data_IF_086349984149
#
_entry.id   IF_086349984149
#
_cell.length_a   1.000
_cell.length_b   1.000
_cell.length_c   1.000
_cell.angle_alpha   90.00
_cell.angle_beta   90.00
_cell.angle_gamma   90.00
#
_symmetry.space_group_name_H-M   'P 1'
#
loop_
_entity.id
_entity.type
_entity.pdbx_description
1 polymer ?
#
# COMPACT_ATOMS: atom_id res chain seq x y z
N UNK A 1 -7.47 3.28 1.99
CA UNK A 1 -7.08 2.40 1.08
C UNK A 1 -5.64 2.53 0.98
N UNK A 2 -5.13 1.29 1.27
CA UNK A 2 -4.06 1.30 1.03
C UNK A 2 -2.77 0.30 -0.17
N UNK A 3 -1.93 1.23 -0.12
CA UNK A 3 -1.00 0.69 -1.28
C UNK A 3 0.34 1.07 -0.66
N UNK A 4 1.32 -0.83 -1.35
CA UNK A 4 2.75 -1.16 -0.92
C UNK A 4 3.53 -0.70 -2.42
N UNK A 5 5.05 0.19 -2.54
CA UNK A 5 5.91 -0.42 -2.89
C UNK A 5 7.25 -1.62 -2.71
N UNK A 6 7.24 -2.42 -2.96
CA UNK A 6 7.58 -3.55 -2.52
C UNK A 6 9.24 -4.57 -3.10
N UNK A 7 10.10 -5.16 -2.70
CA UNK A 7 11.04 -5.72 -3.05
C UNK A 7 10.52 -7.24 -3.39
N UNK A 8 9.79 -7.71 -3.37
CA UNK A 8 9.01 -9.17 -3.63
C UNK A 8 7.47 -9.17 -4.04
N UNK A 9 7.11 -10.24 -4.50
CA UNK A 9 5.48 -10.22 -4.25
C UNK A 9 5.09 -11.23 -3.65
N UNK A 10 5.85 -11.93 -2.82
CA UNK A 10 5.45 -13.06 -1.53
C UNK A 10 4.81 -12.37 -0.76
N UNK A 11 3.99 -12.44 0.30
CA UNK A 11 3.28 -12.38 1.65
C UNK A 11 4.27 -11.52 2.38
N UNK A 12 5.03 -11.83 3.00
CA UNK A 12 6.59 -11.76 3.51
C UNK A 12 7.43 -10.78 2.88
N UNK A 13 6.67 -9.57 2.07
CA UNK A 13 7.73 -9.04 1.07
C UNK A 13 8.45 -8.02 1.65
N UNK A 14 10.07 -7.71 1.63
CA UNK A 14 10.42 -6.00 2.04
C UNK A 14 9.73 -4.98 1.73
N UNK A 15 9.07 -4.32 2.52
CA UNK A 15 8.42 -2.76 1.86
C UNK A 15 9.13 -1.24 1.70
N UNK A 16 9.02 -1.07 0.71
CA UNK A 16 9.97 0.04 0.16
C UNK A 16 9.39 1.49 0.53
N UNK A 17 7.58 1.28 0.56
CA UNK A 17 6.99 2.80 1.19
C UNK A 17 5.69 2.37 1.37
N UNK A 18 4.88 2.78 2.32
CA UNK A 18 3.57 2.77 2.18
C UNK A 18 2.62 3.80 2.15
N UNK A 19 1.51 4.02 0.96
CA UNK A 19 0.78 5.09 1.23
C UNK A 19 -0.48 4.52 1.75
N UNK A 20 -1.21 5.70 1.87
CA UNK A 20 -2.45 4.85 2.77
C UNK A 20 -3.31 6.42 2.36
N UNK A 21 -4.77 6.13 2.03
CA UNK A 21 -5.64 7.29 2.59
C UNK A 21 -7.19 7.04 3.47
N UNK A 22 -7.30 7.77 4.00
CA UNK A 22 -8.64 7.52 5.27
C UNK A 22 -9.87 7.94 4.28
N UNK A 23 -10.73 7.78 4.35
CA UNK A 23 -11.80 8.40 3.27
C UNK A 23 -13.19 7.84 3.86
N UNK A 24 -14.74 8.60 3.64
CA UNK A 24 -15.51 8.43 3.66
C UNK A 24 -16.13 8.48 2.18
N UNK A 25 -17.70 7.60 1.92
CA UNK A 25 -18.19 7.88 0.80
C UNK A 25 -19.07 9.48 0.81
N UNK A 26 -19.01 10.01 2.22
CA UNK A 26 -19.70 11.28 2.06
C UNK A 26 -18.92 12.53 1.96
N UNK A 27 -17.24 12.34 2.80
CA UNK A 27 -16.08 13.51 2.68
C UNK A 27 -15.46 13.58 1.66
N UNK A 28 -15.09 12.06 1.25
CA UNK A 28 -14.07 11.72 0.15
C UNK A 28 -12.48 11.65 1.44
N UNK A 29 -11.80 11.63 0.64
CA UNK A 29 -10.26 11.18 1.23
C UNK A 29 -10.46 12.44 2.34
N UNK A 30 -10.27 11.76 3.54
CA UNK A 30 -10.15 12.86 4.91
C UNK A 30 -8.84 12.88 5.60
N UNK A 31 -7.63 12.20 4.96
CA UNK A 31 -6.40 11.94 5.56
C UNK A 31 -5.71 11.20 4.59
N UNK A 32 -4.28 11.63 4.69
CA UNK A 32 -3.15 10.80 3.95
C UNK A 32 -1.84 10.66 4.77
N UNK A 33 -1.77 9.03 4.30
CA UNK A 33 0.21 8.63 5.42
C UNK A 33 0.37 8.39 3.95
N UNK A 34 2.09 8.66 4.31
CA UNK A 34 3.43 8.33 3.17
C UNK A 34 4.36 8.09 4.33
N UNK A 35 5.41 7.10 3.86
CA UNK A 35 6.51 7.03 4.25
C UNK A 35 6.79 6.08 3.41
N UNK A 36 8.66 6.56 3.40
CA UNK A 36 9.65 5.65 3.13
C UNK A 36 10.38 4.70 4.02
N UNK A 37 10.96 3.45 3.41
CA UNK A 37 11.79 2.09 4.61
C UNK A 37 12.68 1.90 4.01
N UNK A 38 13.48 2.11 5.05
CA UNK A 38 14.79 1.36 4.87
C UNK A 38 14.63 0.32 4.64
N UNK A 39 14.67 -0.39 3.59
CA UNK A 39 15.10 -1.94 3.04
C UNK A 39 16.01 -3.02 4.29
N UNK A 40 17.09 -2.51 4.84
CA UNK A 40 17.69 -2.73 5.43
C UNK A 40 17.50 -3.67 6.71
N UNK A 41 16.42 -2.03 7.09
CA UNK A 41 15.34 -2.79 8.30
C UNK A 41 14.50 -4.13 8.31
N UNK A 42 13.67 -3.86 7.19
CA UNK A 42 13.23 -4.84 6.91
C UNK A 42 13.70 -6.06 6.90
N UNK A 43 14.88 -6.20 6.18
CA UNK A 43 15.61 -7.57 6.27
C UNK A 43 16.17 -7.81 7.75
N UNK A 44 16.46 -7.31 8.86
CA UNK A 44 16.77 -7.07 9.62
C UNK A 44 16.18 -8.03 11.06
N UNK A 45 14.27 -8.18 9.97
CA UNK A 45 13.15 -8.55 10.95
C UNK A 45 12.72 -9.53 10.13
N UNK A 46 13.47 -10.19 8.78
CA UNK A 46 13.42 -11.89 8.00
C UNK A 46 12.53 -11.29 6.53
N UNK A 47 12.31 -9.82 6.53
CA UNK A 47 11.15 -9.95 5.15
C UNK A 47 12.21 -9.74 3.99
N UNK A 48 11.47 -10.97 3.27
CA UNK A 48 12.05 -11.25 1.65
C UNK A 48 12.26 -10.42 0.86
N UNK A 49 12.91 -10.16 0.17
CA UNK A 49 13.73 -9.84 -0.97
C UNK A 49 13.68 -10.22 -2.46
N UNK A 50 13.38 -10.55 -3.21
CA UNK A 50 12.52 -11.12 -4.50
C UNK A 50 14.15 -10.52 -5.77
N UNK A 51 14.87 -11.21 -6.47
CA UNK A 51 15.85 -10.08 -7.28
C UNK A 51 15.22 -10.10 -9.02
N UNK A 52 14.50 -10.86 -9.20
CA UNK A 52 13.45 -10.42 -9.78
C UNK A 52 12.60 -9.40 -9.86
N UNK A 53 12.44 -8.84 -8.66
CA UNK A 53 11.31 -7.81 -8.30
C UNK A 53 12.58 -6.44 -8.38
N UNK A 54 14.18 -6.73 -7.87
CA UNK A 54 15.02 -6.06 -8.18
C UNK A 54 15.73 -5.61 -9.31
N UNK A 55 15.42 -6.20 -10.16
CA UNK A 55 15.72 -6.31 -11.41
C UNK A 55 14.50 -5.29 -12.39
N UNK A 56 13.37 -5.99 -11.84
CA UNK A 56 11.97 -4.62 -12.02
C UNK A 56 12.60 -3.08 -12.20
N UNK A 57 12.44 -2.64 -10.65
CA UNK A 57 12.46 -1.75 -10.21
C UNK A 57 14.00 -0.94 -10.76
N UNK A 58 14.89 -1.79 -11.38
CA UNK A 58 16.04 -1.14 -12.10
C UNK A 58 15.41 -0.39 -13.49
N UNK A 59 14.29 -1.16 -14.21
CA UNK A 59 14.09 -0.43 -15.53
C UNK A 59 12.93 0.74 -14.98
N UNK A 60 12.47 0.58 -13.68
CA UNK A 60 11.59 1.81 -13.59
C UNK A 60 12.35 2.68 -13.60
N UNK A 61 11.79 4.58 -13.64
CA UNK A 61 12.18 5.54 -13.99
C UNK A 61 13.28 6.02 -12.56
N UNK A 62 14.17 7.13 -13.37
CA UNK A 62 15.08 7.20 -12.23
C UNK A 62 14.79 8.29 -11.16
N UNK A 63 13.38 8.72 -11.24
CA UNK A 63 12.61 9.58 -10.35
C UNK A 63 11.99 9.04 -9.60
N UNK A 64 11.44 7.83 -9.91
CA UNK A 64 9.85 6.66 -9.31
C UNK A 64 11.44 6.14 -8.08
N UNK A 65 12.60 5.72 -8.73
CA UNK A 65 13.39 5.01 -7.53
C UNK A 65 14.42 6.14 -6.63
N UNK A 66 14.67 7.32 -6.55
CA UNK A 66 14.67 8.17 -5.77
C UNK A 66 14.15 8.59 -5.17
N UNK A 67 12.53 8.53 -5.43
CA UNK A 67 11.37 9.37 -4.34
C UNK A 67 11.75 8.43 -2.98
N UNK A 68 11.74 6.91 -3.17
CA UNK A 68 11.91 5.27 -2.69
C UNK A 68 12.92 6.38 -1.24
N UNK A 69 14.33 6.44 -1.89
CA UNK A 69 15.11 6.83 -0.66
C UNK A 69 15.08 7.96 0.22
N UNK A 70 14.14 9.07 -0.24
CA UNK A 70 13.96 10.47 0.50
C UNK A 70 13.55 9.24 2.00
N UNK A 71 14.06 10.13 3.07
CA UNK A 71 13.84 10.38 4.70
C UNK A 71 13.10 8.92 4.70
N UNK A 72 13.95 7.72 4.79
CA UNK A 72 13.59 6.59 5.10
C UNK A 72 13.45 6.32 6.52
N UNK A 73 12.82 5.78 7.27
CA UNK A 73 13.00 5.45 8.46
C UNK A 73 12.79 3.80 8.41
N UNK A 74 12.85 3.43 9.77
CA UNK A 74 13.10 1.65 9.73
C UNK A 74 11.53 1.20 9.79
N UNK A 75 11.34 -0.16 9.85
CA UNK A 75 10.32 -0.54 9.36
C UNK A 75 9.27 -0.77 11.00
N UNK A 76 9.62 -0.93 11.85
CA UNK A 76 9.37 -0.87 13.44
C UNK A 76 8.93 0.65 13.57
N UNK A 77 9.59 1.76 13.09
CA UNK A 77 9.29 3.37 13.15
C UNK A 77 7.74 3.58 12.24
N UNK A 78 7.79 2.76 11.01
CA UNK A 78 6.94 3.03 9.91
C UNK A 78 5.89 2.88 10.77
N UNK A 79 5.57 1.55 11.36
CA UNK A 79 4.54 0.88 11.55
C UNK A 79 4.26 1.28 12.76
N UNK A 80 4.76 1.53 13.18
CA UNK A 80 4.19 2.22 14.61
C UNK A 80 3.73 4.02 14.42
N UNK A 81 3.95 4.67 13.55
CA UNK A 81 3.44 5.99 12.91
C UNK A 81 2.38 5.33 12.40
N UNK A 82 2.17 3.98 11.09
CA UNK A 82 1.22 3.74 10.73
C UNK A 82 -0.24 3.58 11.85
N UNK A 83 -0.37 2.94 13.03
CA UNK A 83 -0.62 2.59 13.96
C UNK A 83 -1.37 3.39 14.72
N UNK A 84 -0.07 4.52 14.96
CA UNK A 84 -0.78 6.13 15.90
C UNK A 84 -1.72 6.49 14.63
N UNK A 85 -1.20 6.41 12.99
CA UNK A 85 -2.34 7.28 12.36
C UNK A 85 -3.73 6.83 12.36
N UNK A 86 -3.57 5.00 12.49
CA UNK A 86 -4.99 4.47 12.06
C UNK A 86 -6.08 4.98 13.07
N UNK A 87 -5.50 5.14 14.27
CA UNK A 87 -6.34 5.47 15.47
C UNK A 87 -7.63 4.60 15.69
N UNK A 88 -7.81 3.53 15.33
CA UNK A 88 -8.96 3.32 15.32
C UNK A 88 -9.28 1.51 14.67
N UNK A 89 -9.88 0.55 15.29
CA UNK A 89 -9.53 -0.90 15.63
C UNK A 89 -10.22 -1.45 14.49
N UNK A 90 -11.55 0.14 13.93
CA UNK A 90 -13.01 -0.48 13.24
C UNK A 90 -12.65 -0.10 12.09
N UNK A 91 -11.56 0.21 11.61
CA UNK A 91 -10.96 0.90 9.89
C UNK A 91 -11.10 -0.58 9.49
N UNK A 92 -11.87 -0.08 8.30
CA UNK A 92 -11.50 -0.95 6.78
C UNK A 92 -10.55 -0.92 6.19
N UNK A 93 -9.64 -1.63 6.10
CA UNK A 93 -8.37 -1.91 5.19
C UNK A 93 -8.97 -2.11 3.70
N UNK A 94 -8.51 -1.76 2.76
CA UNK A 94 -8.48 -1.78 1.22
C UNK A 94 -7.56 -2.03 0.45
N UNK A 95 -7.00 -2.78 -0.11
CA UNK A 95 -5.96 -3.14 -0.74
C UNK A 95 -6.14 -3.32 -2.44
N UNK A 96 -5.54 -3.25 -3.07
CA UNK A 96 -5.28 -3.33 -4.96
C UNK A 96 -4.92 -4.61 -4.64
N UNK A 97 -5.52 -5.80 -4.57
CA UNK A 97 -5.85 -7.27 -4.11
C UNK A 97 -5.62 -7.39 -2.66
N UNK A 98 -6.58 -7.55 -2.02
CA UNK A 98 -6.06 -7.83 -0.31
C UNK A 98 -5.29 -8.30 0.11
N UNK A 99 -5.37 -9.80 -0.88
CA UNK A 99 -3.92 -10.74 -0.79
C UNK A 99 -2.19 -10.07 -1.23
N UNK A 100 -2.84 -9.10 -1.42
CA UNK A 100 -1.48 -8.42 -1.73
C UNK A 100 -0.59 -7.52 -0.40
N UNK A 101 -1.41 -6.15 -0.54
CA UNK A 101 -0.83 -4.83 0.03
C UNK A 101 -1.52 -5.25 1.64
N UNK A 102 -2.56 -5.89 2.03
CA UNK A 102 -3.13 -6.04 3.77
C UNK A 102 -2.37 -7.31 4.08
N UNK A 103 -2.05 -8.20 3.33
CA UNK A 103 -1.24 -9.42 3.63
C UNK A 103 0.02 -8.83 4.40
N UNK A 104 0.68 -8.33 3.01
CA UNK A 104 2.22 -7.99 3.38
C UNK A 104 2.63 -7.04 4.59
N UNK A 105 1.18 -6.41 4.75
CA UNK A 105 1.56 -5.19 6.30
C UNK A 105 1.20 -6.40 7.24
N UNK A 106 0.30 -6.96 7.19
CA UNK A 106 0.65 -8.45 8.34
C UNK A 106 1.47 -8.80 8.57
N UNK A 107 2.22 -9.27 7.21
CA UNK A 107 3.24 -10.08 7.91
C UNK A 107 4.34 -9.13 8.28
N UNK A 108 4.95 -8.07 7.79
CA UNK A 108 5.73 -7.03 8.66
C UNK A 108 5.41 -6.68 9.80
N UNK A 109 4.00 -6.52 10.40
CA UNK A 109 3.58 -6.68 12.31
C UNK A 109 3.97 -8.01 12.56
N UNK A 110 3.70 -8.79 11.90
CA UNK A 110 4.26 -10.17 12.53
C UNK A 110 5.28 -10.34 12.78
N UNK A 111 6.28 -10.26 12.07
CA UNK A 111 7.63 -10.22 11.67
C UNK A 111 8.46 -9.00 13.28
N UNK A 112 7.49 -7.96 13.37
CA UNK A 112 8.11 -7.53 14.50
C UNK A 112 7.47 -7.41 15.61
N UNK A 113 6.77 -8.64 16.09
CA UNK A 113 6.20 -8.98 17.16
C UNK A 113 4.97 -8.55 17.15
N UNK A 114 4.08 -7.61 16.64
CA UNK A 114 3.06 -7.20 17.02
C UNK A 114 1.59 -7.61 16.04
N UNK A 115 0.43 -6.79 16.31
CA UNK A 115 -0.54 -7.26 15.40
C UNK A 115 -0.76 -6.31 14.52
N UNK A 116 -1.52 -6.39 13.17
CA UNK A 116 -2.02 -4.78 12.31
C UNK A 116 -3.27 -4.20 13.26
N UNK A 117 -3.04 -2.93 12.89
CA UNK A 117 -4.36 -1.86 13.60
C UNK A 117 -5.65 -2.79 13.11
N UNK A 118 -6.07 -3.55 12.79
CA UNK A 118 -7.68 -4.00 11.92
C UNK A 118 -7.61 -5.43 12.52
N UNK A 119 -8.78 -5.70 12.42
CA UNK A 119 -9.57 -7.05 12.34
C UNK A 119 -9.56 -7.57 11.15
N UNK A 120 -9.26 -9.04 11.31
CA UNK A 120 -9.06 -9.53 9.90
C UNK A 120 -10.65 -9.47 8.85
N UNK A 121 -11.82 -9.65 9.72
CA UNK A 121 -13.03 -9.93 9.21
C UNK A 121 -13.52 -8.37 8.65
N UNK A 122 -12.63 -7.24 8.44
CA UNK A 122 -12.61 -6.41 8.04
C UNK A 122 -12.23 -5.91 6.72
N UNK A 123 -11.54 -6.61 6.28
CA UNK A 123 -10.33 -6.77 5.46
C UNK A 123 -10.98 -6.12 3.63
N UNK A 124 -10.77 -5.61 3.16
CA UNK A 124 -11.78 -5.14 1.66
C UNK A 124 -11.08 -5.43 0.89
N UNK A 125 -11.30 -5.58 -0.61
CA UNK A 125 -10.39 -5.67 -2.08
C UNK A 125 -11.37 -4.99 -2.68
N UNK A 126 -10.10 -3.68 -3.11
CA UNK A 126 -10.85 -3.18 -4.55
C UNK A 126 -10.82 -3.59 -5.82
N UNK A 127 -9.68 -4.37 -6.54
CA UNK A 127 -9.82 -5.41 -7.22
C UNK A 127 -11.06 -6.41 -7.70
N UNK A 128 -11.74 -6.52 -6.65
CA UNK A 128 -12.34 -7.43 -6.49
C UNK A 128 -13.96 -6.37 -7.11
N UNK A 129 -13.96 -5.18 -6.51
CA UNK A 129 -15.30 -4.50 -6.23
C UNK A 129 -15.10 -4.02 -7.59
N UNK A 130 -13.58 -3.18 -8.61
CA UNK A 130 -13.23 -3.49 -10.19
C UNK A 130 -14.06 -4.48 -10.64
N UNK A 131 -13.52 -5.12 -10.60
CA UNK A 131 -14.29 -6.78 -11.12
C UNK A 131 -15.48 -7.09 -11.77
N UNK A 132 -16.43 -6.98 -10.43
CA UNK A 132 -17.94 -7.10 -10.20
C UNK A 132 -18.22 -5.57 -11.39
N UNK A 133 -17.96 -4.63 -11.26
CA UNK A 133 -18.20 -3.80 -12.06
C UNK A 133 -17.94 -3.51 -13.73
N UNK A 134 -17.21 -4.76 -14.37
CA UNK A 134 -16.45 -5.09 -15.54
C UNK A 134 -15.42 -3.89 -15.95
N UNK A 135 -15.04 -3.13 -14.77
CA UNK A 135 -13.49 -2.31 -14.87
C UNK A 135 -12.39 -3.09 -14.38
N UNK A 136 -11.41 -3.11 -15.55
CA UNK A 136 -10.12 -3.22 -15.21
C UNK A 136 -9.32 -2.20 -15.25
N UNK A 137 -8.67 -2.34 -14.21
CA UNK A 137 -7.08 -1.95 -13.73
C UNK A 137 -6.45 -1.05 -14.99
N UNK A 138 -6.36 -1.70 -16.26
CA UNK A 138 -5.91 -1.51 -17.19
C UNK A 138 -6.20 -0.08 -17.70
N UNK A 139 -7.67 -0.37 -17.88
CA UNK A 139 -8.58 1.00 -18.62
C UNK A 139 -8.69 2.28 -17.71
N UNK A 140 -8.16 1.92 -16.36
CA UNK A 140 -8.08 2.96 -15.22
C UNK A 140 -6.85 3.71 -15.51
N UNK A 141 -6.08 3.35 -15.42
CA UNK A 141 -4.46 3.36 -16.28
C UNK A 141 -4.24 4.09 -17.08
N UNK A 142 -5.11 3.69 -17.99
CA UNK A 142 -5.25 4.18 -19.39
C UNK A 142 -5.39 5.48 -19.71
N UNK A 143 -6.50 5.88 -18.49
CA UNK A 143 -7.31 7.29 -18.73
C UNK A 143 -6.33 8.29 -17.52
N UNK A 144 -5.77 7.80 -16.67
CA UNK A 144 -4.60 8.44 -15.59
C UNK A 144 -3.14 8.87 -16.34
N UNK A 145 -2.63 9.92 -16.34
CA UNK A 145 -1.47 10.34 -17.62
C UNK A 145 -0.60 10.23 -16.31
N UNK A 146 -0.40 8.66 -15.51
CA UNK A 146 0.26 8.92 -14.13
C UNK A 146 1.43 8.35 -13.95
N UNK A 147 1.88 9.23 -12.65
CA UNK A 147 3.25 9.11 -12.51
C UNK A 147 3.40 7.49 -11.70
N UNK A 148 3.69 6.69 -12.41
CA UNK A 148 3.53 5.17 -11.89
C UNK A 148 4.53 5.20 -10.71
N UNK A 149 4.16 3.80 -9.58
CA UNK A 149 5.21 3.54 -8.76
C UNK A 149 5.34 4.26 -7.60
N UNK A 150 4.19 5.34 -7.09
CA UNK A 150 4.25 6.25 -5.74
C UNK A 150 3.17 5.71 -4.69
N UNK A 151 3.61 4.89 -3.95
CA UNK A 151 1.96 4.59 -3.40
C UNK A 151 1.23 5.19 -2.86
N UNK A 152 1.32 6.27 -2.13
CA UNK A 152 0.60 7.44 -1.78
C UNK A 152 -0.52 7.51 -2.99
N UNK A 153 0.24 8.05 -4.48
CA UNK A 153 -0.77 8.33 -5.42
C UNK A 153 -1.38 6.96 -5.79
N UNK A 154 -0.99 6.01 -5.88
CA UNK A 154 -1.86 4.77 -6.22
C UNK A 154 -3.04 4.71 -5.42
N UNK A 155 -2.67 4.91 -4.07
CA UNK A 155 -3.32 5.06 -2.99
C UNK A 155 -4.67 5.97 -3.03
N UNK A 156 -4.27 7.41 -3.16
CA UNK A 156 -5.55 8.60 -3.94
C UNK A 156 -5.98 7.96 -5.16
N UNK A 157 -6.09 7.69 -6.23
CA UNK A 157 -6.30 6.95 -7.37
C UNK A 157 -7.50 5.82 -6.87
N UNK A 158 -6.66 4.96 -6.43
CA UNK A 158 -7.71 4.23 -6.30
C UNK A 158 -9.01 4.63 -5.29
N UNK A 159 -8.51 5.45 -4.28
CA UNK A 159 -9.57 5.68 -3.72
C UNK A 159 -10.40 6.48 -4.22
N UNK A 160 -10.22 7.50 -4.75
CA UNK A 160 -11.25 7.93 -5.80
C UNK A 160 -12.40 7.22 -6.70
N UNK A 161 -11.59 6.60 -7.33
CA UNK A 161 -11.99 5.49 -8.60
C UNK A 161 -13.04 4.95 -7.49
N UNK A 162 -12.91 4.03 -6.46
CA UNK A 162 -13.44 3.29 -5.49
C UNK A 162 -14.61 4.37 -4.92
N UNK A 163 -14.70 5.31 -4.89
CA UNK A 163 -15.72 6.67 -4.54
C UNK A 163 -16.41 6.74 -5.58
N UNK A 164 -16.30 6.93 -6.68
CA UNK A 164 -16.98 7.36 -7.68
C UNK A 164 -17.86 5.94 -8.12
N UNK A 165 -17.39 4.60 -7.71
CA UNK A 165 -18.07 3.49 -8.13
C UNK A 165 -19.15 3.56 -7.00
N UNK A 166 -18.80 3.18 -5.76
CA UNK A 166 -20.02 3.47 -5.05
C UNK A 166 -21.02 4.58 -4.77
N UNK A 167 -20.50 5.67 -5.26
CA UNK A 167 -21.71 6.38 -5.79
C UNK A 167 -22.53 6.46 -6.44
N UNK A 168 -22.42 5.72 -7.43
CA UNK A 168 -22.69 5.46 -9.18
C UNK A 168 -24.22 4.56 -8.80
#
# INVERSE_FOLDING_TARGET
MIDLETLSTRANATILSIGATKFTLADGITDEFYCNIDAKSCKTVGLHVDKSTIEWWMQQSKEARDALLVDQISIEEALSRFTAWIDNDKVMPWGNGASFDITIMESAYFAIGQQAPWRFSNIMCYRTVMNLMGLSNAKIRAAENDTHHHALHDAISQTNTLIGILKS
#
